data_IF_888300229403
#
_entry.id   IF_888300229403
#
_cell.length_a   1.000
_cell.length_b   1.000
_cell.length_c   1.000
_cell.angle_alpha   90.00
_cell.angle_beta   90.00
_cell.angle_gamma   90.00
#
_symmetry.space_group_name_H-M   'P 1'
#
loop_
_entity.id
_entity.type
_entity.pdbx_description
1 polymer ?
#
# COMPACT_ATOMS: atom_id res chain seq x y z
N UNK A 1 -8.71 -33.48 50.12
CA UNK A 1 -9.40 -32.46 50.01
C UNK A 1 -8.14 -31.48 48.85
N UNK A 2 -8.60 -30.87 47.71
CA UNK A 2 -8.23 -30.35 46.36
C UNK A 2 -6.94 -30.46 46.24
N UNK A 3 -6.47 -30.92 45.04
CA UNK A 3 -5.55 -31.03 43.91
C UNK A 3 -6.00 -29.43 43.11
N UNK A 4 -4.94 -28.39 43.55
CA UNK A 4 -4.90 -27.09 42.88
C UNK A 4 -3.87 -26.97 41.82
N UNK A 5 -3.92 -27.70 40.93
CA UNK A 5 -3.50 -26.95 39.94
C UNK A 5 -3.50 -25.14 39.40
N UNK A 6 -2.58 -24.34 39.39
CA UNK A 6 -2.70 -23.49 38.47
C UNK A 6 -1.05 -22.84 37.82
N UNK A 7 -1.61 -23.31 36.53
CA UNK A 7 -1.01 -22.66 35.04
C UNK A 7 0.31 -22.40 34.88
N UNK A 8 1.01 -22.86 34.56
CA UNK A 8 2.32 -23.01 33.64
C UNK A 8 1.70 -21.97 32.56
N UNK A 9 1.98 -20.04 32.65
CA UNK A 9 1.37 -19.10 31.79
C UNK A 9 2.64 -19.40 30.83
N UNK A 10 2.97 -20.50 29.58
CA UNK A 10 3.28 -20.24 28.62
C UNK A 10 3.07 -19.27 27.50
N UNK A 11 4.10 -18.67 27.06
CA UNK A 11 3.30 -17.59 25.90
C UNK A 11 2.66 -18.21 25.11
N UNK A 12 1.54 -17.82 24.52
CA UNK A 12 0.50 -18.62 23.49
C UNK A 12 1.58 -18.48 22.43
N UNK A 13 1.78 -19.11 21.84
CA UNK A 13 2.21 -19.63 20.52
C UNK A 13 1.29 -18.54 19.37
N UNK A 14 1.85 -17.31 18.78
CA UNK A 14 1.44 -16.65 17.97
C UNK A 14 0.56 -17.61 16.88
N UNK A 15 -0.47 -16.81 16.21
CA UNK A 15 -1.56 -17.75 15.50
C UNK A 15 -0.76 -17.56 13.98
N UNK A 16 -1.06 -18.00 13.13
CA UNK A 16 -0.23 -17.98 11.67
C UNK A 16 -0.59 -16.43 11.42
N UNK A 17 0.64 -15.76 11.06
CA UNK A 17 0.71 -14.28 10.74
C UNK A 17 0.03 -14.17 8.56
N UNK A 18 -0.37 -13.42 8.34
CA UNK A 18 -0.64 -13.24 6.68
C UNK A 18 0.71 -12.89 6.12
N UNK A 19 1.44 -13.79 5.42
CA UNK A 19 2.80 -13.75 4.84
C UNK A 19 2.88 -12.16 3.91
N UNK A 20 2.07 -11.40 3.68
CA UNK A 20 2.14 -10.13 2.64
C UNK A 20 2.53 -9.04 3.58
N UNK A 21 2.11 -9.09 4.98
CA UNK A 21 2.52 -8.37 5.86
C UNK A 21 3.87 -8.24 6.12
N UNK A 22 4.94 -9.14 6.03
CA UNK A 22 6.29 -9.26 5.89
C UNK A 22 6.78 -8.62 5.06
N UNK A 23 6.03 -8.49 3.93
CA UNK A 23 6.74 -7.15 2.70
C UNK A 23 7.25 -6.27 3.24
N UNK A 24 8.33 -5.55 2.68
CA UNK A 24 8.49 -3.82 3.58
C UNK A 24 7.85 -3.45 2.10
N UNK A 25 7.78 -3.79 1.18
CA UNK A 25 7.31 -3.07 0.12
C UNK A 25 5.48 -3.13 0.26
N UNK A 26 4.93 -4.01 1.20
CA UNK A 26 3.37 -3.58 1.45
C UNK A 26 3.62 -2.51 2.40
N UNK A 27 4.57 -2.72 3.61
CA UNK A 27 4.52 -2.06 4.90
C UNK A 27 4.40 -0.50 4.35
N UNK A 28 5.56 -0.33 3.04
CA UNK A 28 5.85 1.34 2.88
C UNK A 28 4.37 2.01 1.66
N UNK A 29 3.48 0.55 1.01
CA UNK A 29 2.66 1.44 0.50
C UNK A 29 1.20 1.28 1.10
N UNK A 30 1.21 0.61 2.28
CA UNK A 30 0.26 1.12 3.43
C UNK A 30 -0.14 2.42 3.99
N UNK A 31 1.69 2.52 4.15
CA UNK A 31 2.39 4.03 4.70
C UNK A 31 1.68 5.18 4.25
N UNK A 32 2.04 4.80 2.49
CA UNK A 32 1.88 6.30 1.19
C UNK A 32 0.50 5.91 1.32
N UNK A 33 -0.35 5.23 0.98
CA UNK A 33 -1.74 5.11 0.76
C UNK A 33 -2.39 5.90 2.05
N UNK A 34 -2.12 5.69 3.58
CA UNK A 34 -2.68 6.41 4.33
C UNK A 34 -2.38 8.40 3.97
N UNK A 35 -0.68 8.63 3.58
CA UNK A 35 -0.74 9.70 3.81
C UNK A 35 -1.45 10.16 2.40
N UNK A 36 -1.78 9.87 1.30
CA UNK A 36 -2.82 9.93 0.40
C UNK A 36 -3.94 10.14 0.74
N UNK A 37 -4.41 9.58 1.44
CA UNK A 37 -5.80 9.85 1.95
C UNK A 37 -5.88 10.92 3.02
N UNK A 38 -4.92 11.18 3.70
CA UNK A 38 -4.97 12.57 4.75
C UNK A 38 -5.13 13.67 3.39
N UNK A 39 -4.34 13.64 2.78
CA UNK A 39 -4.65 14.61 1.88
C UNK A 39 -5.19 14.69 1.23
N UNK A 40 -6.20 14.24 0.63
CA UNK A 40 -7.62 13.83 0.12
C UNK A 40 -8.57 14.32 0.70
N UNK A 41 -8.47 14.10 2.35
CA UNK A 41 -9.60 14.69 3.20
C UNK A 41 -9.15 16.39 3.58
N UNK A 42 -8.18 16.33 3.53
CA UNK A 42 -7.82 17.75 3.59
C UNK A 42 -7.72 18.27 2.74
N UNK A 43 -8.34 18.57 1.39
CA UNK A 43 -7.50 18.83 0.24
C UNK A 43 -8.00 20.46 0.72
N UNK A 44 -7.00 21.23 0.30
CA UNK A 44 -6.98 23.06 -0.43
C UNK A 44 -7.46 23.57 -1.22
N UNK A 45 -8.85 23.12 -1.99
CA UNK A 45 -10.14 23.31 -3.04
C UNK A 45 -11.34 23.79 -2.50
N UNK A 46 -11.89 25.09 -2.94
CA UNK A 46 -13.29 25.74 -2.76
C UNK A 46 -14.26 24.85 -3.05
N UNK A 47 -14.04 23.94 -3.66
CA UNK A 47 -15.27 22.87 -3.46
C UNK A 47 -14.65 21.46 -3.05
N UNK A 48 -15.09 20.74 -2.57
CA UNK A 48 -14.90 19.21 -2.31
C UNK A 48 -14.45 18.40 -2.99
N UNK A 49 -14.69 18.41 -4.41
CA UNK A 49 -13.85 17.46 -5.47
C UNK A 49 -13.95 15.87 -5.53
N UNK A 50 -15.50 15.70 -4.65
CA UNK A 50 -15.23 14.16 -4.55
C UNK A 50 -15.30 13.36 -5.22
N UNK A 51 -15.42 13.39 -6.43
CA UNK A 51 -15.40 11.90 -7.56
C UNK A 51 -13.73 11.79 -7.75
N UNK A 52 -13.38 13.30 -7.72
CA UNK A 52 -11.40 13.00 -7.48
C UNK A 52 -10.70 12.61 -6.84
N UNK A 53 -11.41 12.77 -5.21
CA UNK A 53 -10.89 12.15 -3.71
C UNK A 53 -11.10 10.91 -4.14
N UNK A 54 -12.21 9.93 -4.28
CA UNK A 54 -12.41 8.68 -4.28
C UNK A 54 -11.52 8.45 -5.22
N UNK A 55 -11.53 8.65 -6.21
CA UNK A 55 -10.44 8.03 -7.62
C UNK A 55 -8.86 7.99 -6.71
N UNK A 56 -8.43 9.30 -6.45
CA UNK A 56 -7.35 9.06 -5.63
C UNK A 56 -7.16 8.44 -4.72
N UNK A 57 -8.11 7.99 -3.68
CA UNK A 57 -8.22 7.02 -2.43
C UNK A 57 -8.24 6.06 -3.32
N UNK A 58 -9.36 5.70 -4.17
CA UNK A 58 -9.24 3.84 -4.48
C UNK A 58 -7.98 3.56 -5.54
N UNK A 59 -7.09 4.17 -6.29
CA UNK A 59 -5.93 4.17 -6.70
C UNK A 59 -4.97 4.41 -5.61
N UNK A 60 -4.83 4.75 -4.40
CA UNK A 60 -3.48 4.36 -3.46
C UNK A 60 -3.99 3.17 -2.83
N UNK A 61 -5.24 3.17 -2.11
CA UNK A 61 -5.26 1.70 -1.55
C UNK A 61 -5.46 0.46 -2.57
N UNK A 62 -5.36 0.75 -3.75
CA UNK A 62 -5.10 -0.35 -4.65
C UNK A 62 -3.64 -0.87 -4.65
N UNK A 63 -3.00 -0.30 -4.74
CA UNK A 63 -1.20 -0.24 -4.50
C UNK A 63 -0.82 -1.84 -2.84
N UNK A 64 -1.07 -1.38 -1.95
CA UNK A 64 -1.10 -2.38 -0.96
C UNK A 64 -2.23 -3.58 -1.29
N UNK A 65 -3.66 -3.23 -1.87
CA UNK A 65 -4.56 -4.53 -2.01
C UNK A 65 -4.26 -5.74 -3.21
N UNK A 66 -3.25 -4.83 -4.05
CA UNK A 66 -3.07 -5.89 -5.14
C UNK A 66 -1.62 -6.50 -4.89
N UNK A 67 -0.64 -6.20 -4.21
CA UNK A 67 0.50 -6.58 -3.31
C UNK A 67 0.03 -7.78 -2.66
N UNK A 68 -0.90 -7.48 -1.24
CA UNK A 68 -1.39 -8.68 -0.42
C UNK A 68 -2.29 -9.72 -1.39
N UNK A 69 -2.88 -9.43 -2.04
CA UNK A 69 -3.27 -10.09 -3.16
C UNK A 69 -2.90 -11.29 -3.66
N UNK A 70 -2.03 -10.73 -4.64
CA UNK A 70 -0.81 -11.61 -5.63
C UNK A 70 0.28 -12.06 -4.51
N UNK A 71 0.20 -11.51 -3.41
CA UNK A 71 0.99 -12.77 -2.68
C UNK A 71 0.14 -14.22 -2.11
N UNK A 72 -1.25 -13.94 -2.11
CA UNK A 72 -1.85 -14.92 -1.95
C UNK A 72 -2.25 -16.15 -2.96
N UNK A 73 -1.80 -15.76 -4.24
CA UNK A 73 -1.82 -16.27 -5.12
C UNK A 73 -0.79 -17.68 -5.20
N UNK A 74 -1.37 -18.85 -6.09
CA UNK A 74 -0.82 -20.06 -5.49
C UNK A 74 0.48 -19.90 -7.21
N UNK A 75 -0.21 -19.60 -8.39
CA UNK A 75 0.89 -19.58 -9.63
C UNK A 75 1.39 -18.07 -9.49
N UNK A 76 2.90 -18.25 -9.94
CA UNK A 76 3.91 -17.57 -9.89
C UNK A 76 3.82 -16.13 -10.82
N UNK A 77 3.20 -16.77 -11.82
CA UNK A 77 2.63 -15.65 -13.46
C UNK A 77 1.25 -14.84 -12.65
N UNK A 78 0.53 -15.05 -11.62
CA UNK A 78 -0.60 -14.58 -11.25
C UNK A 78 -0.07 -13.35 -9.94
N UNK A 79 1.04 -14.28 -9.22
CA UNK A 79 1.41 -12.78 -8.40
C UNK A 79 2.30 -11.91 -9.32
N UNK A 80 3.13 -12.14 -10.33
CA UNK A 80 3.94 -11.71 -11.07
C UNK A 80 2.64 -10.07 -11.56
N UNK A 81 1.27 -10.58 -12.07
CA UNK A 81 0.71 -9.69 -13.07
C UNK A 81 -0.16 -9.15 -11.73
N UNK A 82 -0.50 -9.28 -10.59
CA UNK A 82 -1.13 -8.58 -9.65
C UNK A 82 -0.29 -7.55 -8.75
N UNK A 83 1.22 -7.51 -9.23
CA UNK A 83 2.51 -6.81 -8.91
C UNK A 83 2.06 -5.36 -9.69
N UNK A 84 2.21 -5.69 -11.23
CA UNK A 84 2.54 -4.81 -12.45
C UNK A 84 0.81 -4.17 -12.38
N UNK A 85 -0.87 -4.51 -11.59
CA UNK A 85 -1.63 -3.95 -11.26
C UNK A 85 -0.89 -3.04 -9.94
N UNK A 86 -0.48 -3.42 -8.85
CA UNK A 86 -0.01 -2.25 -7.89
C UNK A 86 0.51 -1.63 -8.52
N UNK A 87 1.43 -1.44 -9.33
CA UNK A 87 2.72 -0.64 -9.92
C UNK A 87 1.91 0.46 -11.28
N UNK A 88 0.67 -0.16 -12.02
CA UNK A 88 -0.23 0.74 -12.58
C UNK A 88 -1.24 1.58 -11.50
N UNK A 89 -1.74 1.26 -10.36
CA UNK A 89 -2.33 1.91 -9.31
C UNK A 89 -1.30 3.10 -8.89
N UNK A 90 -0.12 2.68 -8.32
CA UNK A 90 0.83 3.75 -7.96
C UNK A 90 0.81 4.85 -8.27
N UNK A 91 1.15 4.35 -10.04
CA UNK A 91 1.04 5.75 -11.37
C UNK A 91 0.01 6.46 -11.42
N UNK A 92 -1.32 5.74 -11.27
CA UNK A 92 -2.67 6.58 -11.40
C UNK A 92 -2.61 7.19 -9.95
N UNK A 93 -2.10 6.93 -8.73
CA UNK A 93 -2.07 7.78 -7.51
C UNK A 93 -1.44 9.32 -8.21
N UNK A 94 0.00 8.69 -8.22
CA UNK A 94 0.95 10.15 -9.00
C UNK A 94 0.34 10.98 -9.66
N UNK A 95 -0.25 10.66 -10.58
CA UNK A 95 -0.87 11.19 -11.88
C UNK A 95 -1.64 12.25 -11.13
N UNK A 96 -2.83 11.85 -10.42
CA UNK A 96 -3.31 12.57 -9.49
C UNK A 96 -2.88 13.43 -8.36
N UNK A 97 -1.98 12.97 -7.78
CA UNK A 97 -1.52 13.99 -6.91
C UNK A 97 -0.40 15.74 -7.86
N UNK A 98 0.20 14.74 -8.80
CA UNK A 98 0.63 16.07 -9.99
C UNK A 98 -0.83 16.97 -10.64
N UNK A 99 -1.44 16.47 -11.01
CA UNK A 99 -2.99 17.01 -11.05
C UNK A 99 -3.46 18.53 -9.59
N UNK A 100 -3.15 17.61 -7.77
CA UNK A 100 -3.36 18.63 -7.15
C UNK A 100 -2.53 19.21 -6.80
N UNK A 101 -1.16 19.16 -7.19
CA UNK A 101 0.11 20.09 -7.95
C UNK A 101 -0.33 21.29 -8.00
N UNK A 102 -0.43 20.78 -9.87
CA UNK A 102 -0.70 21.66 -10.63
C UNK A 102 -1.72 22.99 -10.35
N UNK A 103 -3.05 22.47 -9.68
CA UNK A 103 -4.10 22.86 -8.40
C UNK A 103 -3.70 23.79 -8.27
N UNK A 104 -2.70 23.82 -7.42
CA UNK A 104 -1.87 24.37 -6.15
C UNK A 104 -2.94 23.50 -5.04
N UNK A 105 -3.37 22.69 -4.81
CA UNK A 105 -3.87 22.01 -3.93
C UNK A 105 -3.38 21.26 -2.79
N UNK A 106 -1.87 21.09 -3.23
CA UNK A 106 -0.88 20.27 -2.80
C UNK A 106 0.41 21.31 -2.39
N UNK A 107 1.19 21.47 -1.77
CA UNK A 107 2.52 22.07 -1.88
C UNK A 107 3.37 21.48 -2.14
N UNK A 108 4.12 21.86 -2.72
CA UNK A 108 5.43 21.21 -3.44
C UNK A 108 6.58 20.07 -2.79
N UNK A 109 6.54 20.41 -1.50
CA UNK A 109 7.30 19.69 -0.12
C UNK A 109 6.73 18.68 0.06
N UNK A 110 5.36 18.98 0.27
CA UNK A 110 4.35 17.66 0.14
C UNK A 110 4.55 16.70 -0.54
N UNK A 111 4.34 17.16 -1.81
CA UNK A 111 4.70 16.63 -3.70
C UNK A 111 5.83 15.55 -3.44
N UNK A 112 6.58 16.79 -3.34
CA UNK A 112 8.08 16.08 -2.95
C UNK A 112 8.39 14.58 -2.60
N UNK A 113 7.98 14.45 -0.89
CA UNK A 113 7.38 13.71 0.11
C UNK A 113 7.06 12.66 -0.28
N UNK A 114 5.61 12.29 -1.51
CA UNK A 114 5.24 11.32 -1.92
C UNK A 114 5.55 10.86 -3.41
N UNK A 115 6.21 11.77 -4.11
CA UNK A 115 6.88 11.40 -5.15
C UNK A 115 8.06 10.47 -5.12
N UNK A 116 8.89 10.44 -3.54
CA UNK A 116 10.16 10.08 -3.23
C UNK A 116 9.90 8.63 -2.95
N UNK A 117 8.67 8.55 -1.96
CA UNK A 117 7.85 7.27 -1.97
C UNK A 117 7.74 6.71 -2.55
N UNK A 118 7.17 7.25 -3.96
CA UNK A 118 6.61 6.46 -4.94
C UNK A 118 7.51 5.85 -5.67
N UNK A 119 8.47 6.24 -6.12
CA UNK A 119 9.58 6.35 -6.37
C UNK A 119 10.21 4.81 -5.71
N UNK A 120 10.52 4.57 -4.63
CA UNK A 120 11.09 3.70 -3.88
C UNK A 120 9.73 2.54 -3.95
N UNK A 121 8.80 2.89 -3.67
CA UNK A 121 7.73 1.50 -4.43
C UNK A 121 7.71 0.82 -5.48
N UNK A 122 7.91 1.89 -6.49
CA UNK A 122 7.79 1.52 -7.81
C UNK A 122 9.15 0.65 -8.05
N UNK A 123 10.26 1.23 -7.48
CA UNK A 123 11.73 -0.15 -7.81
C UNK A 123 11.28 -1.14 -6.78
N UNK A 124 10.93 -1.03 -5.60
CA UNK A 124 10.78 -2.81 -4.82
C UNK A 124 9.75 -3.34 -5.51
N UNK A 125 8.73 -2.91 -6.17
CA UNK A 125 8.20 -3.68 -7.23
C UNK A 125 8.61 -4.24 -8.15
N UNK A 126 9.19 -3.35 -8.89
CA UNK A 126 10.15 -4.13 -10.11
C UNK A 126 11.23 -4.85 -9.41
N UNK A 127 11.63 -4.78 -8.52
CA UNK A 127 13.01 -6.31 -7.96
C UNK A 127 12.07 -6.81 -7.60
N UNK A 128 10.57 -7.42 -6.57
CA UNK A 128 9.94 -8.13 -6.39
C UNK A 128 9.86 -8.73 -7.61
N UNK A 129 9.11 -8.36 -8.44
CA UNK A 129 8.62 -9.00 -9.77
C UNK A 129 9.66 -9.24 -10.40
N UNK A 130 10.92 -9.14 -10.52
CA UNK A 130 12.07 -9.69 -11.38
C UNK A 130 12.15 -11.32 -10.82
N UNK A 131 12.69 -10.99 -9.54
CA UNK A 131 12.93 -11.97 -8.50
C UNK A 131 11.86 -13.49 -8.31
N UNK A 132 10.81 -12.74 -8.56
CA UNK A 132 10.09 -14.09 -8.81
C UNK A 132 10.33 -14.94 -10.24
N UNK A 133 10.96 -16.33 -9.31
CA UNK A 133 11.13 -16.82 -10.61
C UNK A 133 9.74 -17.94 -11.31
N UNK A 134 9.81 -17.54 -12.41
CA UNK A 134 8.07 -18.41 -13.20
C UNK A 134 8.43 -19.89 -13.61
N UNK A 135 7.63 -20.66 -12.83
CA UNK A 135 7.41 -22.31 -13.56
C UNK A 135 7.67 -22.07 -14.79
#
# INVERSE_FOLDING_TARGET
MNIENTENNSPTKQTARLSYKDLIVWQKSIAFASIVIDHAENLASKRKHYRLTEQLEAAATSVPMNIAEGKGRMSTKEYKHFLMIARGSLYETMTLLEIFKVKNWMTEEDFLKLNNQAIEIARMLTVLHRNLKTD
#
